data_IF_626185698034
#
_entry.id   IF_626185698034
#
_cell.length_a   1.000
_cell.length_b   1.000
_cell.length_c   1.000
_cell.angle_alpha   90.00
_cell.angle_beta   90.00
_cell.angle_gamma   90.00
#
_symmetry.space_group_name_H-M   'P 1'
#
loop_
_entity.id
_entity.type
_entity.pdbx_description
1 polymer ?
#
# COMPACT_ATOMS: atom_id res chain seq x y z
N UNK A 1 -63.36 -33.58 37.23
CA UNK A 1 -62.57 -31.94 37.12
C UNK A 1 -61.41 -31.76 37.01
N UNK A 2 -60.17 -32.82 37.46
CA UNK A 2 -58.97 -32.76 38.01
C UNK A 2 -58.21 -33.28 36.89
N UNK A 3 -58.87 -34.44 35.98
CA UNK A 3 -57.91 -35.01 34.53
C UNK A 3 -58.38 -33.91 33.63
N UNK A 4 -58.95 -33.54 33.15
CA UNK A 4 -59.18 -32.23 31.73
C UNK A 4 -57.50 -31.53 32.28
N UNK A 5 -57.46 -31.16 33.28
CA UNK A 5 -56.07 -29.55 33.15
C UNK A 5 -55.00 -30.33 32.97
N UNK A 6 -54.74 -31.65 33.31
CA UNK A 6 -53.82 -32.55 32.80
C UNK A 6 -53.18 -32.06 31.49
N UNK A 7 -54.46 -32.83 30.74
CA UNK A 7 -53.88 -32.67 29.30
C UNK A 7 -53.69 -31.72 28.78
N UNK A 8 -54.86 -30.38 28.88
CA UNK A 8 -54.60 -28.94 28.59
C UNK A 8 -52.85 -28.42 28.76
N UNK A 9 -52.44 -29.08 30.07
CA UNK A 9 -51.06 -28.86 30.24
C UNK A 9 -49.88 -29.16 29.63
N UNK A 10 -50.72 -30.47 29.42
CA UNK A 10 -49.22 -31.09 28.31
C UNK A 10 -49.46 -30.36 26.79
N UNK A 11 -50.54 -30.67 26.67
CA UNK A 11 -50.74 -29.70 25.20
C UNK A 11 -49.97 -28.34 25.43
N UNK A 12 -50.08 -27.50 26.19
CA UNK A 12 -49.15 -26.33 25.99
C UNK A 12 -47.22 -26.41 26.23
N UNK A 13 -47.26 -27.38 27.26
CA UNK A 13 -45.71 -28.03 27.33
C UNK A 13 -45.06 -28.13 25.82
N UNK A 14 -45.81 -29.17 25.51
CA UNK A 14 -45.61 -29.35 23.82
C UNK A 14 -45.43 -27.84 22.46
N UNK A 15 -46.54 -27.20 22.68
CA UNK A 15 -46.34 -26.23 22.07
C UNK A 15 -45.22 -25.15 22.08
N UNK A 16 -44.99 -25.08 23.38
CA UNK A 16 -43.89 -24.25 24.16
C UNK A 16 -42.11 -25.09 23.56
N UNK A 17 -42.41 -26.37 23.56
CA UNK A 17 -41.29 -26.77 23.26
C UNK A 17 -40.79 -26.86 21.64
N UNK A 18 -41.72 -27.17 21.33
CA UNK A 18 -42.08 -26.47 19.72
C UNK A 18 -41.70 -24.98 18.93
N UNK A 19 -42.10 -24.19 19.65
CA UNK A 19 -41.85 -22.92 19.75
C UNK A 19 -40.10 -22.75 19.90
N UNK A 20 -39.86 -23.58 20.89
CA UNK A 20 -38.45 -22.96 21.63
C UNK A 20 -37.08 -23.83 20.74
N UNK A 21 -37.93 -24.79 20.39
CA UNK A 21 -36.69 -25.58 18.57
C UNK A 21 -36.63 -24.61 17.69
N UNK A 22 -37.58 -23.95 17.38
CA UNK A 22 -37.69 -23.38 16.30
C UNK A 22 -36.55 -21.48 16.51
N UNK A 23 -37.00 -20.85 17.89
CA UNK A 23 -36.38 -20.42 18.38
C UNK A 23 -34.62 -20.58 18.29
N UNK A 24 -34.34 -21.82 19.15
CA UNK A 24 -32.70 -22.35 18.74
C UNK A 24 -32.17 -22.61 17.45
N UNK A 25 -32.92 -23.28 17.00
CA UNK A 25 -32.64 -23.61 15.41
C UNK A 25 -31.81 -22.39 14.76
N UNK A 26 -33.04 -21.07 14.52
CA UNK A 26 -32.31 -19.60 14.32
C UNK A 26 -31.00 -19.35 14.88
N UNK A 27 -31.63 -19.21 15.76
CA UNK A 27 -30.01 -18.89 17.00
C UNK A 27 -28.71 -19.51 16.44
N UNK A 28 -29.09 -20.72 16.02
CA UNK A 28 -28.12 -22.05 15.53
C UNK A 28 -27.20 -21.25 14.50
N UNK A 29 -28.50 -21.11 13.70
CA UNK A 29 -28.10 -20.61 11.90
C UNK A 29 -27.39 -19.32 11.98
N UNK A 30 -27.96 -18.28 12.94
CA UNK A 30 -27.24 -17.34 12.66
C UNK A 30 -26.06 -16.92 13.19
N UNK A 31 -25.38 -18.03 14.17
CA UNK A 31 -24.19 -18.25 15.08
C UNK A 31 -23.09 -19.11 13.84
N UNK A 32 -23.73 -19.54 13.55
CA UNK A 32 -22.97 -20.35 12.19
C UNK A 32 -22.77 -19.74 11.00
N UNK A 33 -23.99 -18.56 10.81
CA UNK A 33 -23.06 -17.58 9.69
C UNK A 33 -22.11 -16.62 10.51
N UNK A 34 -22.46 -16.28 11.33
CA UNK A 34 -21.47 -15.13 12.01
C UNK A 34 -19.83 -15.47 11.72
N UNK A 35 -19.89 -16.92 12.16
CA UNK A 35 -18.57 -17.64 12.07
C UNK A 35 -18.03 -17.87 10.82
N UNK A 36 -19.11 -18.42 9.90
CA UNK A 36 -19.14 -18.93 8.47
C UNK A 36 -18.04 -17.36 8.30
N UNK A 37 -18.98 -16.37 7.99
CA UNK A 37 -18.22 -14.60 7.84
C UNK A 37 -17.21 -14.37 8.03
N UNK A 38 -16.98 -14.40 9.55
CA UNK A 38 -15.64 -14.45 10.60
C UNK A 38 -14.52 -14.80 9.51
N UNK A 39 -14.37 -16.42 8.91
CA UNK A 39 -13.61 -16.87 8.98
C UNK A 39 -13.27 -16.97 7.48
N UNK A 40 -14.22 -16.58 6.63
CA UNK A 40 -13.74 -15.70 5.47
C UNK A 40 -12.79 -14.41 5.43
N UNK A 41 -13.64 -13.60 6.24
CA UNK A 41 -13.03 -12.29 6.70
C UNK A 41 -11.27 -12.58 6.99
N UNK A 42 -11.26 -13.30 8.03
CA UNK A 42 -10.20 -13.72 8.50
C UNK A 42 -9.05 -14.54 7.34
N UNK A 43 -9.32 -15.09 6.66
CA UNK A 43 -9.17 -15.74 5.59
C UNK A 43 -8.56 -15.05 4.25
N UNK A 44 -9.31 -14.08 3.58
CA UNK A 44 -9.18 -13.41 2.41
C UNK A 44 -8.33 -12.16 3.21
N UNK A 45 -8.41 -11.62 4.79
CA UNK A 45 -7.38 -10.82 4.93
C UNK A 45 -5.98 -10.98 5.34
N UNK A 46 -5.88 -12.18 5.95
CA UNK A 46 -4.29 -13.11 6.33
C UNK A 46 -4.05 -13.17 4.54
N UNK A 47 -4.53 -14.16 4.19
CA UNK A 47 -4.25 -14.29 2.13
C UNK A 47 -4.00 -12.94 1.22
N UNK A 48 -4.99 -12.56 1.44
CA UNK A 48 -5.66 -11.53 0.21
C UNK A 48 -4.44 -10.29 0.84
N UNK A 49 -4.11 -9.65 2.01
CA UNK A 49 -3.19 -8.07 2.15
C UNK A 49 -2.21 -8.46 2.98
N UNK A 50 -2.04 -9.18 4.23
CA UNK A 50 -0.68 -9.85 4.52
C UNK A 50 0.24 -10.18 3.78
N UNK A 51 -0.10 -11.51 3.28
CA UNK A 51 0.92 -11.68 1.91
C UNK A 51 1.15 -11.32 0.74
N UNK A 52 0.10 -10.52 0.02
CA UNK A 52 0.43 -9.69 -0.94
C UNK A 52 1.22 -8.58 -0.78
N UNK A 53 1.90 -8.08 0.11
CA UNK A 53 2.25 -6.66 0.20
C UNK A 53 3.67 -7.65 0.46
N UNK A 54 4.60 -7.69 -1.04
CA UNK A 54 6.00 -7.79 -1.42
C UNK A 54 6.87 -6.87 -0.73
N UNK A 55 7.37 -6.75 0.39
CA UNK A 55 8.29 -6.00 1.00
C UNK A 55 9.83 -6.38 0.51
N UNK A 56 9.96 -6.44 -1.14
CA UNK A 56 11.54 -6.76 -1.54
C UNK A 56 12.74 -6.06 -1.44
N UNK A 57 12.38 -4.75 -0.33
CA UNK A 57 12.99 -4.03 -0.58
C UNK A 57 13.52 -2.83 -1.55
N UNK A 58 12.99 -3.09 -2.64
CA UNK A 58 13.41 -2.59 -3.97
C UNK A 58 12.23 -0.96 -3.72
N UNK A 59 11.21 -1.18 -3.17
CA UNK A 59 10.15 -0.23 -3.04
C UNK A 59 10.32 0.79 -1.88
N UNK A 60 9.94 2.28 -2.56
CA UNK A 60 10.78 3.19 -1.75
C UNK A 60 8.97 3.51 -0.87
N UNK A 61 8.95 2.74 -0.08
CA UNK A 61 7.32 2.94 0.93
C UNK A 61 8.12 3.59 2.00
N UNK A 62 7.20 4.82 2.34
CA UNK A 62 7.58 5.54 3.38
C UNK A 62 7.51 4.65 4.87
N UNK A 63 7.68 4.34 5.42
CA UNK A 63 7.69 3.78 7.08
C UNK A 63 6.42 3.85 7.68
N UNK A 64 5.74 5.29 7.53
CA UNK A 64 4.74 5.81 7.86
C UNK A 64 3.03 4.96 7.57
N UNK A 65 3.88 4.62 6.22
CA UNK A 65 2.72 4.01 5.16
C UNK A 65 2.55 2.58 5.29
N UNK A 66 3.69 1.69 5.44
CA UNK A 66 3.94 0.21 6.12
C UNK A 66 3.26 0.05 7.61
N UNK A 67 3.77 1.01 8.18
CA UNK A 67 2.95 0.95 9.58
C UNK A 67 1.73 1.31 9.91
N UNK A 68 0.85 2.26 8.92
CA UNK A 68 -0.23 2.17 8.85
C UNK A 68 -1.38 1.37 8.43
N UNK A 69 -0.84 0.70 7.11
CA UNK A 69 -1.17 -0.20 6.48
C UNK A 69 -0.97 -1.57 7.59
N UNK A 70 0.08 -2.04 7.78
CA UNK A 70 0.12 -3.01 9.23
C UNK A 70 -0.73 -2.92 10.11
N UNK A 71 -0.60 -1.67 10.75
CA UNK A 71 -1.81 -1.74 12.12
C UNK A 71 -3.38 -1.75 12.42
N UNK A 72 -3.66 -1.39 10.41
CA UNK A 72 -4.54 -1.96 10.69
C UNK A 72 -5.26 -2.64 9.90
N UNK A 73 -4.61 -3.43 8.85
CA UNK A 73 -4.80 -4.96 8.46
C UNK A 73 -4.83 -6.15 9.81
N UNK A 74 -3.66 -5.82 10.98
CA UNK A 74 -3.82 -6.73 11.75
C UNK A 74 -4.61 -6.68 13.22
N UNK A 75 -5.63 -5.06 13.25
CA UNK A 75 -6.48 -4.70 14.03
C UNK A 75 -7.48 -5.42 13.13
N UNK A 76 -8.28 -5.45 11.87
CA UNK A 76 -9.09 -6.74 11.50
C UNK A 76 -9.04 -7.93 11.78
N UNK A 77 -7.61 -8.34 11.48
CA UNK A 77 -7.56 -9.94 11.41
C UNK A 77 -7.72 -10.18 13.36
N UNK A 78 -7.39 -9.48 14.23
CA UNK A 78 -8.11 -9.43 15.35
C UNK A 78 -9.62 -9.24 16.00
N UNK A 79 -10.23 -8.41 15.23
CA UNK A 79 -11.75 -8.27 15.48
C UNK A 79 -12.46 -9.37 14.71
N UNK A 80 -11.93 -9.98 13.33
CA UNK A 80 -12.40 -11.22 13.18
C UNK A 80 -12.23 -12.43 13.82
N UNK A 81 -10.74 -12.44 14.15
CA UNK A 81 -11.01 -14.02 14.98
C UNK A 81 -11.15 -13.94 16.45
N UNK A 82 -11.70 -12.78 17.11
CA UNK A 82 -12.17 -12.34 18.03
C UNK A 82 -13.59 -12.61 17.97
N UNK A 83 -14.66 -12.40 16.34
CA UNK A 83 -15.99 -12.74 16.59
C UNK A 83 -15.93 -13.82 16.54
N UNK A 84 -14.93 -14.95 15.72
CA UNK A 84 -14.86 -16.17 15.24
C UNK A 84 -14.90 -16.92 16.29
N UNK A 85 -14.23 -16.61 17.73
CA UNK A 85 -13.77 -17.80 18.94
C UNK A 85 -14.90 -17.06 19.61
N UNK A 86 -16.11 -16.25 20.27
CA UNK A 86 -16.76 -15.41 20.85
C UNK A 86 -17.87 -16.54 20.40
N UNK A 87 -18.27 -16.36 18.70
CA UNK A 87 -19.27 -17.17 18.12
C UNK A 87 -19.21 -18.49 18.67
N UNK A 88 -17.60 -19.36 18.25
CA UNK A 88 -17.58 -20.65 18.87
C UNK A 88 -18.29 -21.13 20.23
N UNK A 89 -17.40 -20.07 21.18
CA UNK A 89 -17.95 -20.02 23.09
C UNK A 89 -19.38 -19.79 22.77
N UNK A 90 -19.92 -19.32 22.08
CA UNK A 90 -21.79 -19.03 22.60
C UNK A 90 -21.92 -20.22 22.00
N UNK A 91 -21.57 -21.02 20.37
CA UNK A 91 -22.27 -22.03 20.18
C UNK A 91 -22.29 -23.19 21.16
N UNK A 92 -20.96 -23.59 21.46
CA UNK A 92 -20.74 -24.72 22.42
C UNK A 92 -21.13 -24.61 23.72
N UNK A 93 -21.56 -23.68 23.82
CA UNK A 93 -22.51 -23.20 25.51
C UNK A 93 -24.03 -23.70 25.15
N UNK A 94 -24.56 -23.16 23.73
CA UNK A 94 -25.61 -23.34 23.62
C UNK A 94 -26.34 -25.25 23.26
N UNK A 95 -25.18 -25.40 22.49
CA UNK A 95 -25.60 -27.20 22.22
C UNK A 95 -25.22 -27.94 23.36
N UNK A 96 -24.10 -27.78 24.13
CA UNK A 96 -24.23 -28.50 25.88
C UNK A 96 -25.36 -28.22 26.71
N UNK A 97 -25.83 -26.85 26.73
CA UNK A 97 -26.86 -26.46 27.78
C UNK A 97 -28.13 -27.31 26.82
N UNK A 98 -28.35 -27.20 25.77
CA UNK A 98 -29.60 -28.13 24.73
C UNK A 98 -29.01 -30.26 25.35
N UNK A 99 -27.97 -30.66 25.39
CA UNK A 99 -28.09 -31.79 24.90
C UNK A 99 -28.18 -32.27 27.04
N UNK A 100 -27.98 -31.12 27.69
CA UNK A 100 -27.94 -31.54 29.08
C UNK A 100 -29.21 -31.18 29.99
N UNK A 101 -29.93 -30.39 29.73
CA UNK A 101 -31.28 -29.87 29.95
C UNK A 101 -32.36 -29.49 29.11
N UNK A 102 -31.85 -29.90 27.98
CA UNK A 102 -33.39 -29.78 26.96
C UNK A 102 -33.35 -28.48 26.52
N UNK A 103 -34.56 -28.34 25.44
CA UNK A 103 -34.42 -26.98 24.51
C UNK A 103 -34.45 -25.74 25.34
N UNK A 104 -35.51 -25.77 26.24
CA UNK A 104 -35.82 -24.70 27.24
C UNK A 104 -34.73 -23.64 28.13
N UNK A 105 -34.10 -24.91 28.50
CA UNK A 105 -32.82 -24.05 29.09
C UNK A 105 -31.72 -23.57 28.00
N UNK A 106 -31.62 -24.49 27.04
CA UNK A 106 -30.77 -23.91 26.14
C UNK A 106 -31.21 -22.61 25.40
N UNK A 107 -32.30 -22.33 25.20
CA UNK A 107 -32.84 -20.92 24.58
C UNK A 107 -32.57 -19.67 25.60
N UNK A 108 -32.86 -20.05 27.15
CA UNK A 108 -32.26 -19.37 28.00
C UNK A 108 -31.05 -19.10 28.17
N UNK A 109 -30.84 -19.66 27.87
CA UNK A 109 -28.65 -20.09 28.06
C UNK A 109 -28.23 -18.80 27.02
N UNK A 110 -28.94 -18.95 25.56
CA UNK A 110 -28.78 -17.97 24.55
C UNK A 110 -29.01 -16.74 24.48
N UNK A 111 -30.19 -16.58 25.36
CA UNK A 111 -30.78 -15.16 26.10
C UNK A 111 -30.17 -14.99 26.61
N UNK A 112 -29.27 -14.98 27.67
CA UNK A 112 -28.30 -14.53 28.56
C UNK A 112 -27.04 -14.07 27.75
N UNK A 113 -26.92 -14.49 26.53
CA UNK A 113 -25.66 -14.42 25.90
C UNK A 113 -25.81 -13.43 24.81
N UNK A 114 -26.88 -13.00 24.59
CA UNK A 114 -27.15 -12.00 23.76
C UNK A 114 -26.13 -11.05 23.35
N UNK A 115 -25.51 -10.30 24.85
CA UNK A 115 -24.71 -9.45 25.24
C UNK A 115 -23.49 -9.78 24.10
N UNK A 116 -23.33 -10.88 24.07
CA UNK A 116 -21.66 -11.20 23.69
C UNK A 116 -21.86 -11.79 21.92
N UNK A 117 -23.18 -11.89 21.86
CA UNK A 117 -23.60 -11.94 20.38
C UNK A 117 -23.50 -10.70 19.61
N UNK A 118 -24.15 -9.83 20.65
CA UNK A 118 -24.11 -7.94 20.19
C UNK A 118 -22.31 -8.09 19.94
N UNK A 119 -21.66 -7.96 20.74
CA UNK A 119 -20.32 -7.79 20.49
C UNK A 119 -19.49 -8.34 19.64
N UNK A 120 -19.49 -9.78 19.44
CA UNK A 120 -19.40 -10.81 18.19
C UNK A 120 -19.40 -9.96 16.95
N UNK A 121 -20.92 -9.56 16.75
CA UNK A 121 -21.22 -8.84 15.44
C UNK A 121 -20.54 -7.45 15.30
N UNK A 122 -20.60 -6.53 16.74
CA UNK A 122 -19.96 -5.42 16.36
C UNK A 122 -18.52 -5.49 16.43
N UNK A 123 -17.76 -6.85 16.22
CA UNK A 123 -16.15 -7.04 16.10
C UNK A 123 -16.18 -7.47 14.49
N UNK A 124 -17.08 -8.11 14.02
CA UNK A 124 -17.46 -8.21 12.26
C UNK A 124 -17.24 -6.50 11.77
N UNK A 125 -18.21 -6.20 12.09
CA UNK A 125 -18.40 -4.56 11.40
C UNK A 125 -16.80 -3.41 11.78
N UNK A 126 -16.59 -3.80 13.12
CA UNK A 126 -15.05 -3.35 13.12
C UNK A 126 -14.01 -3.86 12.24
N UNK A 127 -14.05 -4.95 11.83
CA UNK A 127 -13.11 -5.86 10.94
C UNK A 127 -13.37 -5.23 9.92
N UNK A 128 -14.28 -5.23 9.21
CA UNK A 128 -14.47 -4.44 7.56
C UNK A 128 -14.13 -3.48 7.76
N UNK A 129 -13.85 -2.24 8.67
CA UNK A 129 -13.67 -1.02 8.58
C UNK A 129 -12.29 -0.77 8.47
N UNK A 130 -11.56 -1.94 9.54
CA UNK A 130 -10.36 -1.48 9.51
C UNK A 130 -9.86 -2.42 8.42
N UNK A 131 -10.49 -3.01 7.66
CA UNK A 131 -10.14 -4.00 6.06
C UNK A 131 -9.87 -2.75 5.39
N UNK A 132 -11.35 -1.85 5.13
CA UNK A 132 -11.32 -0.70 4.08
C UNK A 132 -10.29 -0.17 4.20
N UNK A 133 -10.03 0.71 5.81
CA UNK A 133 -9.09 1.40 5.73
C UNK A 133 -7.17 0.69 5.14
N UNK A 134 -6.98 -0.70 5.72
CA UNK A 134 -6.03 -1.46 5.36
C UNK A 134 -5.93 -1.27 3.89
N UNK A 135 -7.22 -1.30 2.70
CA UNK A 135 -7.19 -1.45 1.41
C UNK A 135 -6.83 0.10 0.69
N UNK A 136 -7.21 1.01 1.34
CA UNK A 136 -7.06 2.26 1.40
C UNK A 136 -5.32 2.38 0.95
N UNK A 137 -4.72 2.51 2.31
CA UNK A 137 -3.73 1.96 2.53
C UNK A 137 -3.19 1.59 1.23
N UNK A 138 -3.21 0.32 0.80
CA UNK A 138 -2.63 -0.28 0.03
C UNK A 138 -2.79 -0.27 -1.14
N UNK A 139 -3.91 0.98 -1.56
CA UNK A 139 -3.94 1.33 -2.47
C UNK A 139 -3.26 2.06 -3.01
N UNK A 140 -3.09 2.93 -2.16
CA UNK A 140 -2.19 4.33 -1.81
C UNK A 140 -0.98 3.68 -2.19
N UNK A 141 -0.41 2.62 -1.97
CA UNK A 141 1.19 2.07 -1.88
C UNK A 141 1.49 1.71 -3.22
N UNK A 142 0.39 0.46 -3.96
CA UNK A 142 1.15 0.05 -4.78
C UNK A 142 0.26 0.85 -6.33
N UNK A 143 -0.61 1.73 -6.54
CA UNK A 143 -1.14 1.62 -7.36
C UNK A 143 -0.53 3.25 -7.62
N UNK A 144 -0.90 4.07 -6.72
CA UNK A 144 -0.29 5.59 -6.30
C UNK A 144 0.89 5.81 -6.41
N UNK A 145 2.03 4.96 -5.57
CA UNK A 145 2.85 5.26 -5.13
C UNK A 145 3.22 6.24 -4.77
N UNK A 146 4.51 6.69 -3.68
CA UNK A 146 4.86 7.88 -3.02
C UNK A 146 4.97 8.70 -4.21
N UNK A 147 5.38 10.19 -3.89
CA UNK A 147 5.31 11.40 -5.12
C UNK A 147 6.87 10.86 -5.75
N UNK A 148 6.96 10.50 -6.25
CA UNK A 148 8.41 10.41 -7.10
C UNK A 148 8.33 11.92 -7.50
N UNK A 149 8.12 12.26 -8.09
CA UNK A 149 8.45 13.69 -9.00
C UNK A 149 9.07 14.61 -8.21
N UNK A 150 9.74 16.35 -8.86
CA UNK A 150 10.28 16.71 -8.14
C UNK A 150 9.55 17.77 -7.71
N UNK A 151 8.37 17.47 -8.42
CA UNK A 151 7.49 19.09 -8.50
C UNK A 151 6.49 18.35 -7.64
N UNK A 152 5.89 18.98 -6.60
CA UNK A 152 4.44 18.58 -6.13
C UNK A 152 3.34 19.35 -6.52
N UNK A 153 2.33 19.11 -6.03
CA UNK A 153 0.91 19.65 -7.10
C UNK A 153 1.19 21.33 -6.46
N UNK A 154 1.72 22.29 -6.03
CA UNK A 154 2.11 23.23 -5.46
C UNK A 154 3.02 24.10 -6.58
N UNK A 155 3.52 23.32 -7.63
CA UNK A 155 5.11 23.37 -7.91
C UNK A 155 5.86 24.23 -6.94
N UNK A 156 6.01 23.31 -5.65
CA UNK A 156 7.17 23.31 -4.89
C UNK A 156 8.43 22.08 -5.06
N UNK A 157 9.40 23.14 -4.89
CA UNK A 157 10.22 21.73 -5.29
C UNK A 157 10.56 20.55 -3.70
N UNK A 158 9.48 19.04 -4.44
CA UNK A 158 10.51 18.01 -3.26
C UNK A 158 11.84 17.69 -3.04
N UNK A 159 12.56 17.97 -2.45
CA UNK A 159 13.92 17.65 -1.82
C UNK A 159 13.98 16.08 -1.82
N UNK A 160 13.08 15.31 -1.19
CA UNK A 160 12.68 13.78 -0.45
C UNK A 160 12.11 12.95 -2.03
N UNK A 161 12.16 13.24 -3.09
CA UNK A 161 11.08 12.77 -4.29
C UNK A 161 12.20 12.10 -4.51
N UNK A 162 11.85 10.74 -5.03
CA UNK A 162 12.95 10.67 -5.75
C UNK A 162 13.33 10.22 -7.39
N UNK A 163 12.78 11.10 -7.88
CA UNK A 163 13.40 11.93 -8.97
C UNK A 163 14.02 13.04 -8.73
N UNK A 164 13.89 13.78 -8.05
CA UNK A 164 14.87 14.72 -7.22
C UNK A 164 16.17 14.67 -7.13
N UNK A 165 16.43 13.12 -6.37
CA UNK A 165 17.90 12.63 -6.23
C UNK A 165 17.87 12.23 -7.26
N UNK A 166 17.80 11.68 -8.46
CA UNK A 166 18.21 11.39 -9.59
C UNK A 166 18.78 12.12 -10.52
N UNK A 167 17.94 13.33 -10.24
CA UNK A 167 17.77 14.65 -10.78
C UNK A 167 19.51 15.46 -10.59
N UNK A 168 19.22 15.29 -9.18
CA UNK A 168 20.20 15.83 -8.22
C UNK A 168 21.85 15.04 -9.01
N UNK A 169 21.39 14.12 -8.82
CA UNK A 169 22.58 12.94 -8.62
C UNK A 169 23.51 13.12 -10.67
N UNK A 170 22.69 13.58 -11.67
CA UNK A 170 22.92 13.83 -12.78
C UNK A 170 23.35 15.41 -12.82
N UNK A 171 22.96 16.19 -12.13
CA UNK A 171 23.36 17.75 -12.54
C UNK A 171 24.64 17.89 -11.98
N UNK A 172 25.12 17.35 -11.16
CA UNK A 172 26.22 16.65 -10.66
C UNK A 172 27.67 15.89 -11.41
N UNK A 173 26.77 15.08 -11.79
CA UNK A 173 27.77 14.37 -13.13
C UNK A 173 27.82 15.25 -14.55
N UNK A 174 26.95 16.34 -14.48
CA UNK A 174 27.09 16.52 -15.63
C UNK A 174 28.57 18.03 -15.86
N UNK A 175 27.89 18.66 -14.28
CA UNK A 175 28.87 19.89 -13.78
C UNK A 175 30.10 18.97 -13.73
N UNK A 176 30.43 17.77 -13.28
CA UNK A 176 31.90 17.38 -12.95
C UNK A 176 32.47 17.65 -14.36
N UNK A 177 31.40 16.71 -15.65
CA UNK A 177 32.64 16.79 -16.84
C UNK A 177 32.90 17.92 -17.07
N UNK A 178 31.73 19.06 -17.31
CA UNK A 178 32.09 20.65 -17.58
C UNK A 178 33.16 21.33 -17.25
N UNK A 179 33.67 20.77 -16.29
CA UNK A 179 34.66 21.32 -15.46
C UNK A 179 34.63 22.94 -14.56
N UNK A 180 33.16 22.66 -14.00
CA UNK A 180 33.02 23.84 -13.69
C UNK A 180 32.39 23.85 -12.01
N UNK A 181 33.33 22.59 -11.19
CA UNK A 181 32.97 21.99 -10.22
C UNK A 181 34.00 21.68 -8.97
N UNK A 182 34.15 22.55 -8.03
CA UNK A 182 34.76 22.06 -7.01
C UNK A 182 34.17 20.55 -6.21
N UNK A 183 34.85 19.59 -5.85
CA UNK A 183 34.69 18.17 -5.56
C UNK A 183 33.17 18.17 -4.95
N UNK A 184 32.52 17.38 -5.28
CA UNK A 184 30.95 16.76 -4.67
C UNK A 184 30.99 16.82 -3.04
N UNK A 185 30.04 17.71 -2.56
CA UNK A 185 29.99 17.69 -0.91
C UNK A 185 29.11 16.05 -1.06
N UNK A 186 29.54 15.14 -0.54
CA UNK A 186 28.92 14.11 -0.37
C UNK A 186 27.57 13.91 0.08
N UNK A 187 26.30 13.89 0.47
CA UNK A 187 24.97 14.29 0.42
C UNK A 187 25.29 12.93 1.56
N UNK A 188 24.59 13.70 2.86
CA UNK A 188 24.65 13.06 4.26
C UNK A 188 24.12 11.83 4.74
N UNK A 189 23.03 10.97 3.97
CA UNK A 189 22.26 10.32 4.24
C UNK A 189 22.18 9.07 2.91
N UNK A 190 22.64 8.74 1.83
CA UNK A 190 22.35 7.68 1.20
C UNK A 190 23.60 6.95 1.21
N UNK A 191 23.41 5.97 2.27
CA UNK A 191 24.12 4.51 2.39
C UNK A 191 23.63 4.10 1.16
N UNK A 192 23.93 3.95 -0.15
CA UNK A 192 24.03 2.78 -1.42
C UNK A 192 24.63 1.57 -0.84
N UNK A 193 23.61 0.91 -1.16
CA UNK A 193 24.78 -0.62 -0.43
C UNK A 193 25.46 -1.24 -1.83
N UNK A 194 26.44 -0.49 -2.02
CA UNK A 194 27.20 -0.90 -2.62
C UNK A 194 28.60 0.44 -2.10
N UNK A 195 29.05 0.81 -1.13
CA UNK A 195 29.32 1.71 0.14
C UNK A 195 30.34 1.27 0.54
N UNK A 196 30.26 -0.59 0.54
CA UNK A 196 31.19 -1.37 0.75
C UNK A 196 32.28 -2.17 -0.23
N UNK A 197 31.83 -1.41 -1.15
CA UNK A 197 32.94 -1.97 -2.52
C UNK A 197 33.56 -0.73 -2.81
N UNK A 198 33.75 0.54 -1.41
CA UNK A 198 34.88 0.73 -2.19
C UNK A 198 35.98 -0.44 -2.17
N UNK A 199 36.33 -0.66 -3.32
CA UNK A 199 37.23 -1.33 -3.80
C UNK A 199 38.19 -0.77 -3.13
N UNK A 200 39.21 -1.22 -2.15
CA UNK A 200 40.02 -0.48 -1.06
C UNK A 200 41.03 0.28 -1.48
N UNK A 201 40.65 1.32 -1.77
CA UNK A 201 41.84 2.38 -2.24
C UNK A 201 43.30 1.75 -2.68
N UNK A 202 43.81 0.75 -4.54
CA UNK A 202 44.28 1.18 -4.33
C UNK A 202 44.61 2.30 -4.23
N UNK A 203 45.66 3.22 -3.54
CA UNK A 203 45.79 4.30 -3.36
C UNK A 203 47.36 4.29 -4.64
N UNK A 204 46.83 4.13 -5.99
CA UNK A 204 47.67 4.57 -7.20
C UNK A 204 47.01 6.00 -6.91
N UNK A 205 47.97 6.65 -6.14
CA UNK A 205 48.07 7.79 -7.13
C UNK A 205 48.73 8.19 -8.37
N UNK A 206 47.73 7.40 -9.31
CA UNK A 206 48.17 7.58 -10.77
C UNK A 206 47.38 9.71 -10.66
N UNK A 207 48.22 9.87 -10.94
CA UNK A 207 48.06 11.54 -10.79
C UNK A 207 47.03 11.82 -12.08
N UNK A 208 45.48 11.54 -12.15
CA UNK A 208 44.50 11.84 -12.43
C UNK A 208 44.42 13.34 -13.00
N UNK A 209 45.31 13.77 -13.80
CA UNK A 209 44.72 14.91 -14.59
C UNK A 209 43.84 15.66 -14.73
N UNK A 210 43.06 16.40 -14.23
CA UNK A 210 42.16 16.38 -14.41
C UNK A 210 40.98 16.86 -15.26
N UNK A 211 42.01 17.33 -16.50
CA UNK A 211 42.02 17.75 -18.38
C UNK A 211 41.97 16.43 -18.96
N UNK A 212 42.45 15.15 -18.51
CA UNK A 212 42.54 13.80 -19.48
C UNK A 212 41.11 12.86 -19.48
N UNK A 213 40.57 13.30 -18.39
CA UNK A 213 38.74 12.53 -18.18
C UNK A 213 37.82 13.35 -18.77
N UNK A 214 37.86 14.26 -19.50
CA UNK A 214 36.52 15.03 -20.37
C UNK A 214 35.99 13.85 -21.28
N UNK A 215 35.14 13.54 -21.48
CA UNK A 215 34.49 12.72 -22.33
C UNK A 215 33.93 13.70 -23.20
N UNK A 216 34.20 13.48 -24.58
CA UNK A 216 33.91 14.15 -25.74
C UNK A 216 32.27 14.40 -25.57
N UNK A 217 31.98 15.86 -24.53
CA UNK A 217 30.88 15.51 -24.07
C UNK A 217 30.00 17.28 -24.85
N UNK A 218 30.87 17.94 -25.53
CA UNK A 218 30.30 19.18 -25.84
C UNK A 218 28.72 19.00 -25.90
N UNK A 219 27.78 18.01 -26.41
CA UNK A 219 26.37 17.81 -26.38
C UNK A 219 25.82 17.77 -24.79
N UNK A 220 26.53 17.39 -23.92
CA UNK A 220 26.53 17.07 -22.50
C UNK A 220 26.54 18.76 -22.01
N UNK A 221 27.68 19.45 -21.95
CA UNK A 221 28.12 21.01 -21.69
C UNK A 221 27.27 21.64 -22.40
N UNK A 222 26.96 21.67 -23.61
CA UNK A 222 26.22 22.71 -24.15
C UNK A 222 24.78 22.66 -23.53
N UNK A 223 24.06 21.28 -23.28
CA UNK A 223 22.86 21.14 -22.58
C UNK A 223 23.03 22.06 -20.92
N UNK A 224 24.14 21.57 -20.19
CA UNK A 224 24.61 22.29 -18.95
C UNK A 224 24.37 23.65 -18.98
N UNK A 225 25.08 23.79 -20.10
CA UNK A 225 24.98 25.47 -20.13
C UNK A 225 23.81 25.96 -20.27
N UNK A 226 22.92 25.51 -21.29
CA UNK A 226 21.42 25.97 -21.19
C UNK A 226 20.54 26.30 -20.23
N UNK A 227 20.77 24.69 -19.56
CA UNK A 227 19.85 24.78 -18.36
C UNK A 227 20.09 25.37 -17.30
N UNK A 228 21.58 26.16 -16.84
CA UNK A 228 22.38 26.93 -16.04
C UNK A 228 21.60 28.28 -16.56
N UNK A 229 21.90 29.23 -18.05
CA UNK A 229 21.40 30.23 -18.58
C UNK A 229 19.86 30.55 -18.57
N UNK A 230 19.10 29.12 -18.99
CA UNK A 230 17.46 29.05 -18.76
C UNK A 230 17.27 29.01 -17.43
N UNK A 231 18.21 28.87 -16.04
CA UNK A 231 17.40 29.46 -15.01
C UNK A 231 17.18 30.27 -14.47
N UNK A 232 17.70 31.40 -15.08
CA UNK A 232 17.75 32.45 -14.85
C UNK A 232 16.65 33.80 -14.94
N UNK A 233 15.59 32.86 -15.74
CA UNK A 233 14.23 33.05 -16.34
C UNK A 233 13.28 32.28 -16.11
N UNK A 234 13.76 31.38 -15.36
CA UNK A 234 12.84 30.12 -14.46
C UNK A 234 12.33 31.01 -12.85
N UNK A 235 11.07 31.11 -12.69
CA UNK A 235 10.70 30.82 -11.53
C UNK A 235 9.80 29.73 -10.83
N UNK A 236 10.13 28.90 -10.34
CA UNK A 236 11.55 29.17 -9.48
C UNK A 236 12.81 28.90 -9.99
N UNK A 237 13.55 29.49 -9.56
CA UNK A 237 15.12 28.79 -10.32
C UNK A 237 15.63 27.38 -10.17
N UNK A 238 16.23 27.06 -11.57
CA UNK A 238 16.61 25.35 -11.07
C UNK A 238 17.99 25.59 -10.43
N UNK A 239 17.66 24.64 -9.38
CA UNK A 239 18.32 24.25 -8.30
C UNK A 239 18.97 22.92 -8.86
N UNK A 240 19.90 22.17 -8.23
CA UNK A 240 19.99 20.69 -8.74
C UNK A 240 19.09 20.06 -8.52
N UNK A 241 18.08 19.90 -7.24
CA UNK A 241 16.95 19.09 -6.80
C UNK A 241 16.00 19.22 -7.82
N UNK A 242 15.64 20.25 -8.87
CA UNK A 242 14.50 20.54 -9.67
C UNK A 242 15.54 20.12 -11.14
N UNK A 243 16.61 20.00 -11.18
CA UNK A 243 17.50 19.23 -12.40
C UNK A 243 16.35 17.92 -12.85
N UNK A 244 15.26 18.52 -14.01
CA UNK A 244 14.78 16.95 -14.92
C UNK A 244 15.22 16.87 -16.07
N UNK A 245 16.58 16.17 -16.00
CA UNK A 245 17.05 15.23 -16.88
C UNK A 245 15.93 14.71 -17.61
N UNK A 246 15.11 14.61 -17.56
CA UNK A 246 13.65 13.51 -17.68
C UNK A 246 12.58 14.26 -18.43
N UNK A 247 12.51 16.01 -17.98
CA UNK A 247 12.28 16.59 -18.55
C UNK A 247 12.14 16.86 -20.37
N UNK A 248 11.31 16.34 -21.02
CA UNK A 248 11.94 16.51 -22.54
C UNK A 248 12.66 17.59 -22.90
N UNK A 249 12.30 18.65 -22.64
CA UNK A 249 12.69 20.19 -23.28
C UNK A 249 14.32 19.44 -23.47
N UNK A 250 14.70 19.48 -25.01
CA UNK A 250 16.11 19.58 -25.52
C UNK A 250 15.83 20.83 -25.67
N UNK A 251 17.11 21.80 -25.23
CA UNK A 251 17.05 23.35 -25.79
C UNK A 251 18.28 23.24 -26.98
N UNK A 252 17.60 23.63 -28.46
CA UNK A 252 18.65 23.57 -29.63
C UNK A 252 18.75 25.22 -29.88
N UNK A 253 19.94 25.54 -29.87
CA UNK A 253 20.06 27.01 -30.95
C UNK A 253 19.46 26.80 -31.93
N UNK A 254 18.86 28.06 -32.55
CA UNK A 254 18.69 28.15 -33.72
C UNK A 254 19.34 28.59 -34.45
N UNK A 255 19.57 28.87 -35.81
CA UNK A 255 20.39 29.43 -36.68
C UNK A 255 20.69 31.05 -36.34
N UNK A 256 19.54 31.48 -35.84
CA UNK A 256 19.87 33.29 -35.49
C UNK A 256 19.76 33.42 -33.88
N UNK A 257 20.37 32.52 -33.09
CA UNK A 257 21.04 32.56 -32.18
C UNK A 257 19.91 32.59 -31.24
N UNK A 258 18.27 32.23 -31.71
CA UNK A 258 17.40 32.05 -30.64
C UNK A 258 17.50 30.72 -29.60
N UNK A 259 16.54 30.36 -28.97
CA UNK A 259 16.98 28.99 -28.01
C UNK A 259 15.32 28.49 -28.59
N UNK A 260 15.07 27.46 -29.41
CA UNK A 260 14.28 26.91 -29.77
C UNK A 260 13.97 25.25 -29.03
N UNK A 261 13.04 25.35 -27.71
CA UNK A 261 12.51 24.43 -26.94
C UNK A 261 11.69 23.70 -28.01
N UNK A 262 12.75 22.25 -28.15
CA UNK A 262 12.54 20.91 -28.13
C UNK A 262 11.52 20.04 -27.40
N UNK A 263 10.39 19.87 -27.62
CA UNK A 263 9.14 18.71 -26.89
C UNK A 263 9.23 17.39 -26.98
N UNK A 264 9.66 16.75 -28.11
CA UNK A 264 10.23 15.69 -28.55
C UNK A 264 10.82 14.60 -28.12
N UNK A 265 9.63 14.04 -26.64
CA UNK A 265 10.42 13.28 -25.78
C UNK A 265 10.75 11.84 -26.31
N UNK A 266 10.01 12.15 -27.81
CA UNK A 266 10.59 10.43 -28.52
C UNK A 266 11.97 10.52 -29.45
N UNK A 267 12.75 11.81 -29.58
CA UNK A 267 13.95 12.02 -29.89
C UNK A 267 14.89 11.28 -29.45
N UNK A 268 15.87 10.41 -30.02
CA UNK A 268 16.93 9.55 -29.87
C UNK A 268 17.90 10.05 -29.21
N UNK A 269 18.35 11.45 -29.01
CA UNK A 269 18.73 12.37 -28.66
C UNK A 269 18.52 12.82 -27.24
N UNK A 270 17.32 12.34 -26.70
CA UNK A 270 17.24 12.78 -24.74
C UNK A 270 17.50 11.43 -24.47
N UNK A 271 17.31 10.52 -25.03
CA UNK A 271 17.63 9.04 -24.42
C UNK A 271 19.64 9.00 -24.17
N UNK A 272 19.75 9.39 -25.62
CA UNK A 272 21.39 9.79 -25.34
C UNK A 272 22.15 10.40 -24.83
N UNK A 273 21.67 12.16 -24.32
CA UNK A 273 22.16 12.19 -23.19
C UNK A 273 21.91 11.79 -21.60
N UNK A 274 20.69 11.09 -21.44
CA UNK A 274 20.61 10.42 -20.46
C UNK A 274 21.67 8.91 -19.60
N UNK A 275 21.93 8.61 -21.48
CA UNK A 275 22.99 7.48 -21.14
C UNK A 275 24.32 7.97 -21.04
N UNK A 276 25.02 9.57 -21.63
CA UNK A 276 25.70 9.89 -21.98
C UNK A 276 26.06 10.41 -20.16
N UNK A 277 25.20 11.10 -19.42
CA UNK A 277 25.40 11.49 -18.15
C UNK A 277 25.69 10.32 -17.31
N UNK A 278 24.57 8.79 -17.92
CA UNK A 278 24.85 7.82 -16.75
C UNK A 278 26.18 7.75 -16.94
N UNK A 279 26.79 7.35 -18.01
CA UNK A 279 28.74 6.95 -18.45
C UNK A 279 29.52 7.53 -17.37
N UNK A 280 28.99 9.16 -17.65
CA UNK A 280 29.96 10.00 -16.63
C UNK A 280 29.64 9.50 -15.26
N UNK A 281 28.33 9.38 -14.75
CA UNK A 281 28.16 9.29 -12.60
C UNK A 281 28.95 8.02 -12.77
N UNK A 282 28.68 6.61 -13.74
CA UNK A 282 29.42 5.28 -13.10
C UNK A 282 30.57 5.25 -13.71
N UNK A 283 31.18 6.33 -14.19
CA UNK A 283 33.17 6.31 -14.63
C UNK A 283 33.40 5.16 -15.54
N UNK A 284 32.42 5.22 -16.66
CA UNK A 284 32.32 3.80 -17.16
C UNK A 284 33.59 3.76 -18.25
N UNK A 285 34.10 5.20 -18.42
CA UNK A 285 34.83 5.46 -19.33
C UNK A 285 36.54 4.70 -18.88
N UNK A 286 36.62 5.48 -17.44
CA UNK A 286 37.59 4.86 -16.50
C UNK A 286 37.72 3.63 -16.07
N UNK A 287 36.96 2.66 -16.06
CA UNK A 287 36.63 1.42 -15.93
C UNK A 287 37.02 0.70 -17.25
N UNK A 288 36.72 1.08 -18.42
CA UNK A 288 36.82 0.74 -20.05
C UNK A 288 38.38 0.81 -19.91
N UNK A 289 39.12 1.85 -19.54
CA UNK A 289 40.52 2.40 -19.70
C UNK A 289 41.45 1.02 -18.89
N UNK A 290 40.75 1.19 -17.63
CA UNK A 290 41.61 0.15 -16.95
C UNK A 290 41.68 -1.64 -17.25
N UNK A 291 39.95 -1.97 -18.00
CA UNK A 291 39.95 -3.02 -18.37
C UNK A 291 41.32 -3.29 -19.93
N UNK A 292 41.33 -1.98 -20.74
CA UNK A 292 42.03 -2.31 -21.79
C UNK A 292 43.27 -2.22 -21.25
N UNK A 293 43.96 -1.46 -20.27
CA UNK A 293 45.25 -1.55 -19.61
C UNK A 293 45.78 -3.10 -19.57
N UNK A 294 44.56 -3.28 -18.47
CA UNK A 294 45.38 -4.55 -17.36
C UNK A 294 44.83 -5.99 -18.48
N UNK A 295 44.00 -6.06 -19.43
CA UNK A 295 43.42 -6.59 -20.21
C UNK A 295 44.56 -7.27 -21.66
N UNK A 296 45.75 -6.10 -21.88
CA UNK A 296 45.80 -6.30 -22.80
C UNK A 296 47.23 -6.96 -22.79
N UNK A 297 47.88 -7.13 -21.65
CA UNK A 297 48.78 -7.93 -21.84
C UNK A 297 48.49 -9.75 -21.93
N UNK A 298 50.12 -10.33 -21.21
CA UNK A 298 49.55 -11.40 -21.19
C UNK A 298 49.01 -12.10 -19.92
N UNK A 299 47.93 -13.23 -20.54
CA UNK A 299 46.81 -13.26 -19.10
C UNK A 299 47.61 -14.15 -17.78
N UNK A 300 48.72 -14.66 -17.83
CA UNK A 300 49.33 -15.59 -16.65
C UNK A 300 50.22 -14.32 -15.98
N UNK A 301 50.55 -12.93 -16.11
CA UNK A 301 51.16 -11.98 -15.76
C UNK A 301 49.98 -10.96 -14.59
N UNK A 302 48.61 -10.73 -16.00
CA UNK A 302 47.80 -9.52 -15.48
C UNK A 302 46.48 -10.88 -15.08
N UNK A 303 46.15 -11.64 -15.42
CA UNK A 303 44.89 -12.39 -15.04
C UNK A 303 44.42 -11.74 -13.81
N UNK A 304 44.43 -11.66 -12.57
CA UNK A 304 43.90 -11.16 -11.39
C UNK A 304 43.37 -9.52 -11.52
N UNK A 305 44.23 -8.73 -12.04
CA UNK A 305 44.12 -7.15 -12.31
C UNK A 305 43.10 -7.06 -13.35
N UNK A 306 43.09 -7.98 -14.61
CA UNK A 306 42.24 -8.20 -15.64
C UNK A 306 41.17 -8.29 -14.71
N UNK A 307 40.97 -9.51 -14.62
CA UNK A 307 39.50 -9.54 -13.80
C UNK A 307 39.06 -8.57 -12.74
N UNK A 308 40.17 -8.18 -12.31
CA UNK A 308 39.25 -6.96 -11.11
C UNK A 308 38.60 -5.78 -12.12
N UNK A 309 39.55 -5.81 -13.21
CA UNK A 309 39.19 -4.30 -14.23
C UNK A 309 38.02 -4.76 -14.78
N UNK A 310 37.56 -6.20 -15.41
CA UNK A 310 36.54 -6.14 -16.48
C UNK A 310 35.51 -6.73 -14.91
N UNK A 311 35.66 -7.00 -13.55
CA UNK A 311 34.46 -6.93 -12.63
C UNK A 311 33.88 -5.10 -12.37
N UNK A 312 34.59 -4.25 -12.02
CA UNK A 312 34.65 -3.11 -12.21
C UNK A 312 33.99 -2.46 -13.64
N UNK A 313 34.38 -2.77 -14.44
CA UNK A 313 33.97 -2.43 -15.67
C UNK A 313 32.40 -2.63 -15.66
N UNK A 314 32.21 -4.19 -15.50
CA UNK A 314 30.72 -5.11 -15.47
C UNK A 314 29.77 -4.57 -14.38
N UNK A 315 30.28 -3.70 -13.34
CA UNK A 315 29.41 -2.81 -12.43
C UNK A 315 29.21 -1.54 -12.74
N UNK A 316 30.38 -1.30 -13.54
CA UNK A 316 29.80 0.12 -14.45
C UNK A 316 28.71 -0.14 -15.00
N UNK A 317 29.25 -1.10 -15.89
CA UNK A 317 27.54 -1.09 -17.22
C UNK A 317 25.98 -1.54 -16.16
N UNK A 318 26.35 -2.14 -15.31
CA UNK A 318 25.35 -2.02 -13.94
C UNK A 318 24.66 -1.08 -13.71
N UNK A 319 25.58 -0.14 -13.33
CA UNK A 319 24.77 1.44 -12.70
C UNK A 319 24.77 2.06 -13.59
N UNK A 320 25.26 1.83 -14.93
CA UNK A 320 24.55 2.46 -15.95
C UNK A 320 22.48 2.29 -16.53
N UNK A 321 22.68 1.05 -16.40
CA UNK A 321 21.41 0.93 -17.31
C UNK A 321 20.26 0.20 -15.93
N UNK A 322 21.12 0.75 -14.30
CA UNK A 322 20.34 1.43 -13.29
C UNK A 322 19.72 2.61 -12.98
N UNK A 323 20.44 3.42 -13.15
CA UNK A 323 20.35 4.89 -13.64
C UNK A 323 19.32 5.41 -14.95
N UNK A 324 19.42 4.52 -16.16
CA UNK A 324 18.83 4.50 -16.91
C UNK A 324 17.26 4.13 -16.79
N UNK A 325 17.04 2.80 -16.25
CA UNK A 325 15.98 2.26 -15.79
C UNK A 325 15.28 3.57 -15.07
N UNK A 326 16.24 4.11 -14.25
CA UNK A 326 15.71 4.85 -12.92
C UNK A 326 14.95 6.60 -13.56
N UNK A 327 15.48 6.72 -14.79
CA UNK A 327 15.45 7.64 -15.56
C UNK A 327 14.12 7.78 -16.31
N UNK A 328 13.95 6.58 -17.06
CA UNK A 328 12.96 6.05 -17.71
C UNK A 328 11.74 5.89 -16.89
N UNK A 329 11.84 5.11 -15.78
CA UNK A 329 10.79 5.95 -14.76
C UNK A 329 10.30 6.84 -14.09
N UNK A 330 11.12 7.66 -13.58
CA UNK A 330 11.10 9.10 -13.56
C UNK A 330 10.62 9.77 -14.79
N UNK A 331 10.61 9.74 -16.18
CA UNK A 331 10.11 10.10 -17.27
C UNK A 331 8.80 9.66 -17.36
N UNK A 332 8.20 8.37 -17.61
CA UNK A 332 6.79 7.95 -17.36
C UNK A 332 6.07 8.42 -16.72
N UNK A 333 6.06 8.89 -15.14
CA UNK A 333 5.40 9.39 -14.44
C UNK A 333 5.58 10.84 -14.66
N UNK A 334 6.70 11.15 -14.49
CA UNK A 334 7.26 12.77 -15.03
C UNK A 334 5.99 13.33 -15.62
N UNK A 335 5.58 12.98 -17.10
CA UNK A 335 5.67 13.28 -18.07
C UNK A 335 3.63 13.81 -17.70
N UNK A 336 3.16 12.41 -16.69
CA UNK A 336 1.81 12.59 -16.51
C UNK A 336 1.55 13.86 -15.69
N UNK A 337 2.41 15.00 -15.16
CA UNK A 337 2.46 15.69 -14.27
C UNK A 337 1.66 17.42 -15.32
N UNK A 338 1.86 17.57 -16.27
CA UNK A 338 1.52 18.73 -17.10
C UNK A 338 0.23 18.41 -17.02
N UNK A 339 -0.73 17.86 -16.80
CA UNK A 339 -2.47 17.31 -16.80
C UNK A 339 -2.37 16.96 -15.43
N UNK A 340 -3.55 17.17 -15.32
CA UNK A 340 -4.78 16.79 -13.80
C UNK A 340 -3.93 14.78 -13.57
N UNK A 341 -3.40 14.69 -12.67
CA UNK A 341 -3.01 13.70 -12.67
C UNK A 341 -3.96 12.25 -12.51
N UNK A 342 -3.95 11.71 -12.96
CA UNK A 342 -4.85 10.30 -13.11
C UNK A 342 -4.89 9.26 -11.64
N UNK A 343 -3.21 9.92 -11.19
CA UNK A 343 -3.24 8.82 -9.46
C UNK A 343 -4.01 10.32 -8.33
N UNK A 344 -3.89 11.38 -8.78
CA UNK A 344 -4.70 12.61 -7.79
C UNK A 344 -5.81 11.68 -8.07
N UNK A 345 -6.57 12.03 -9.75
CA UNK A 345 -8.29 11.67 -9.42
C UNK A 345 -8.36 10.09 -9.16
N UNK A 346 -7.87 8.94 -8.75
CA UNK A 346 -7.31 7.64 -8.69
C UNK A 346 -7.55 7.84 -7.00
N UNK A 347 -6.58 8.41 -6.27
CA UNK A 347 -6.68 8.91 -5.24
C UNK A 347 -7.90 9.37 -4.43
N UNK A 348 -8.38 10.45 -5.29
CA UNK A 348 -9.46 10.75 -4.28
C UNK A 348 -10.95 10.39 -4.50
N UNK A 349 -11.20 9.18 -5.95
CA UNK A 349 -12.40 8.33 -5.88
C UNK A 349 -11.69 6.95 -4.80
N UNK A 350 -10.84 6.68 -4.94
CA UNK A 350 -10.58 5.70 -3.96
C UNK A 350 -11.14 6.40 -2.51
N UNK A 351 -10.51 7.25 -2.13
CA UNK A 351 -11.13 7.82 -0.88
C UNK A 351 -11.93 8.22 -0.56
N UNK A 352 -12.87 8.67 -1.78
CA UNK A 352 -14.46 9.05 -1.63
C UNK A 352 -15.22 7.64 -1.19
N UNK A 353 -14.92 6.88 -2.23
CA UNK A 353 -15.70 5.10 -2.55
C UNK A 353 -15.47 4.57 -1.22
N UNK A 354 -14.41 4.80 -0.16
CA UNK A 354 -13.48 3.84 0.94
C UNK A 354 -14.79 4.94 2.14
N UNK A 355 -14.56 5.78 2.23
CA UNK A 355 -15.40 6.94 3.16
C UNK A 355 -16.94 6.71 3.24
N UNK A 356 -17.64 6.65 1.78
CA UNK A 356 -18.98 6.42 1.77
C UNK A 356 -19.29 4.48 2.36
N UNK A 357 -18.71 3.91 2.05
CA UNK A 357 -18.42 2.75 2.30
C UNK A 357 -18.21 2.31 4.08
N UNK A 358 -17.67 3.43 4.42
CA UNK A 358 -17.17 2.81 5.69
C UNK A 358 -18.64 3.87 6.75
N UNK A 359 -18.99 4.62 5.55
CA UNK A 359 -19.89 5.91 6.46
C UNK A 359 -21.31 4.38 6.31
N UNK A 360 -21.74 3.88 5.38
CA UNK A 360 -22.84 2.61 5.06
C UNK A 360 -22.94 1.97 6.24
N UNK A 361 -21.31 1.22 6.47
CA UNK A 361 -20.84 0.40 7.57
C UNK A 361 -21.38 0.52 8.88
N UNK A 362 -21.10 2.04 9.22
CA UNK A 362 -21.24 2.87 10.49
C UNK A 362 -22.97 2.47 10.73
N UNK A 363 -23.68 3.33 10.24
CA UNK A 363 -24.72 3.40 9.72
C UNK A 363 -25.73 2.40 9.95
N UNK A 364 -25.46 1.19 9.19
CA UNK A 364 -25.53 -0.28 9.51
C UNK A 364 -25.62 -0.57 10.74
N UNK A 365 -24.14 -0.89 11.45
CA UNK A 365 -23.97 -1.46 12.64
C UNK A 365 -24.47 -0.46 13.68
N UNK A 366 -25.18 0.72 13.47
CA UNK A 366 -25.64 1.79 14.58
C UNK A 366 -26.96 0.96 14.50
N UNK A 367 -27.93 1.13 13.80
CA UNK A 367 -28.99 0.72 13.00
C UNK A 367 -29.10 -0.62 13.84
N UNK A 368 -28.27 -1.63 13.47
CA UNK A 368 -28.69 -3.11 14.25
C UNK A 368 -28.23 -3.15 15.50
N UNK A 369 -27.45 -2.58 16.21
CA UNK A 369 -27.23 -2.19 17.89
C UNK A 369 -28.22 -1.45 18.52
N UNK A 370 -29.07 -0.29 17.86
CA UNK A 370 -30.13 -0.06 18.40
C UNK A 370 -30.97 -1.05 18.57
N UNK A 371 -31.68 -1.16 17.33
CA UNK A 371 -32.45 -3.00 17.81
C UNK A 371 -31.98 -3.96 18.46
N UNK A 372 -30.31 -4.16 18.25
CA UNK A 372 -30.33 -5.52 19.30
C UNK A 372 -30.31 -5.19 20.73
N UNK A 373 -30.43 -3.86 21.33
CA UNK A 373 -30.30 -2.92 22.82
C UNK A 373 -31.90 -2.83 22.49
N UNK A 374 -32.92 -2.32 21.94
CA UNK A 374 -34.16 -2.45 22.11
C UNK A 374 -35.01 -3.65 22.28
N UNK A 375 -34.39 -4.81 21.82
CA UNK A 375 -34.87 -6.47 21.99
C UNK A 375 -34.22 -7.14 22.96
N UNK A 376 -32.83 -6.49 24.04
CA UNK A 376 -32.04 -6.87 25.14
C UNK A 376 -33.25 -5.88 25.91
N UNK A 377 -33.32 -4.88 26.13
CA UNK A 377 -34.32 -3.98 26.89
C UNK A 377 -35.81 -4.53 27.22
N UNK A 378 -36.37 -4.75 25.69
CA UNK A 378 -37.95 -5.62 25.80
C UNK A 378 -37.51 -6.81 26.39
N UNK A 379 -36.36 -7.56 26.56
CA UNK A 379 -36.21 -8.94 26.87
C UNK A 379 -36.35 -9.04 28.38
N UNK A 380 -35.24 -7.91 29.03
CA UNK A 380 -35.17 -7.83 30.47
C UNK A 380 -36.37 -7.17 31.21
N UNK A 381 -37.10 -6.20 30.38
CA UNK A 381 -38.40 -5.81 30.79
C UNK A 381 -39.36 -6.84 31.11
N UNK A 382 -39.40 -7.88 30.46
CA UNK A 382 -40.72 -8.93 30.29
C UNK A 382 -40.23 -9.91 31.36
N UNK A 383 -39.29 -10.29 31.61
CA UNK A 383 -38.79 -11.54 32.67
C UNK A 383 -39.38 -11.26 33.43
N UNK A 384 -40.04 -10.02 34.46
CA UNK A 384 -40.44 -10.22 35.23
C UNK A 384 -41.76 -10.32 35.71
N UNK A 385 -42.92 -10.16 34.32
CA UNK A 385 -43.94 -9.95 34.15
C UNK A 385 -44.73 -11.41 33.85
N UNK A 386 -45.90 -11.45 34.14
CA UNK A 386 -46.90 -12.80 34.02
C UNK A 386 -46.61 -13.43 33.04
N UNK A 387 -46.77 -14.59 32.78
CA UNK A 387 -46.31 -15.85 31.23
C UNK A 387 -47.01 -15.56 29.94
N UNK A 388 -48.45 -14.65 30.81
CA UNK A 388 -49.61 -13.78 29.55
C UNK A 388 -48.39 -12.98 28.47
N UNK A 389 -47.60 -12.52 29.14
CA UNK A 389 -46.64 -11.10 28.18
C UNK A 389 -45.72 -11.18 27.60
N UNK A 390 -45.46 -13.17 27.76
CA UNK A 390 -44.45 -13.83 27.03
C UNK A 390 -45.12 -14.56 25.81
N UNK A 391 -46.69 -14.89 25.90
CA UNK A 391 -47.09 -15.28 24.35
C UNK A 391 -47.55 -13.87 23.60
N UNK A 392 -47.38 -12.49 23.72
CA UNK A 392 -47.71 -11.78 23.01
C UNK A 392 -46.29 -11.39 22.12
N UNK A 393 -45.36 -12.22 22.87
CA UNK A 393 -43.84 -11.75 22.23
C UNK A 393 -43.44 -11.91 21.18
N UNK A 394 -44.27 -13.32 21.10
CA UNK A 394 -43.88 -14.38 19.54
C UNK A 394 -44.27 -14.03 18.04
N UNK A 395 -45.39 -13.16 18.02
CA UNK A 395 -46.19 -12.69 16.88
C UNK A 395 -45.10 -11.62 16.29
N UNK A 396 -44.42 -10.64 17.49
CA UNK A 396 -43.44 -9.46 16.92
C UNK A 396 -42.02 -10.77 15.89
N UNK A 397 -41.77 -11.60 15.79
CA UNK A 397 -40.91 -12.30 15.28
C UNK A 397 -41.33 -13.23 14.26
N UNK A 398 -42.54 -13.22 13.76
CA UNK A 398 -43.17 -13.81 12.20
C UNK A 398 -42.49 -12.68 11.67
N UNK A 399 -41.68 -13.46 10.64
CA UNK A 399 -41.09 -12.92 9.23
C UNK A 399 -42.53 -12.43 8.44
N UNK A 400 -42.78 -11.71 8.02
CA UNK A 400 -44.18 -11.06 7.06
C UNK A 400 -43.95 -12.03 5.69
N UNK A 401 -42.78 -13.00 5.65
CA UNK A 401 -42.33 -13.76 4.08
C UNK A 401 -43.53 -15.09 3.94
N UNK A 402 -43.90 -15.81 5.74
CA UNK A 402 -45.18 -17.11 5.69
C UNK A 402 -46.20 -16.71 5.19
N UNK A 403 -46.71 -16.31 4.50
CA UNK A 403 -48.34 -16.08 4.70
C UNK A 403 -48.64 -16.17 2.80
N UNK A 404 -47.74 -16.21 1.96
CA UNK A 404 -47.75 -16.72 0.51
C UNK A 404 -48.50 -18.38 0.12
N UNK A 405 -48.09 -18.90 1.35
CA UNK A 405 -47.96 -20.86 0.56
C UNK A 405 -49.31 -21.40 1.02
N UNK A 406 -50.43 -20.88 1.11
CA UNK A 406 -51.50 -21.26 1.02
C UNK A 406 -52.70 -20.02 0.26
N UNK A 407 -52.59 -20.78 -0.99
CA UNK A 407 -53.93 -19.94 -1.93
C UNK A 407 -54.05 -20.75 -3.07
#
# INVERSE_FOLDING_TARGET
RRRCSSEARKRHEQLLEQDAVGVFQAYQAFMGNLQTVSTLLLGFIITGTLLSVKVTGSENYGARQITRFTRSAVASTFFSGSSMLLGLVIQARGTSAYENFGVLRAVKSMRRSTLCICVAEACVYWSLIFFLWSLEAYIVMSYIGPDICPYTHQNQASTQAFCSQVGEDFYWAMRLSCGHGRPWPRPAGRRRLGEDFQMGAVNATIGADPKRNRVDSDFVCSQYAFLTASSRRLQPPLTPRNFAVWDCTIYREAPDGSVAEDKDCHGSAHLQLINDVSEVLCSVKKATMMRREFCRGNFMIHGRRCAEAYIAYRKAMECVDDNLSDAKKCYKVCQWSHGEPQRLRLRHSVRVSIKWATGLLVALFLGRLVRGVQQACYAFATDGSSAWKQAMHQTLFQDPESSEEEA
#
